data_IF_615621123434
#
_entry.id   IF_615621123434
#
_cell.length_a   1.000
_cell.length_b   1.000
_cell.length_c   1.000
_cell.angle_alpha   90.00
_cell.angle_beta   90.00
_cell.angle_gamma   90.00
#
_symmetry.space_group_name_H-M   'P 1'
#
loop_
_entity.id
_entity.type
_entity.pdbx_description
1 polymer ?
#
# COMPACT_ATOMS: atom_id res chain seq x y z
N UNK A 1 -18.33 -12.88 1.98
CA UNK A 1 -18.80 -14.26 3.28
C UNK A 1 -19.15 -15.64 1.93
N UNK A 2 -19.84 -15.95 0.91
CA UNK A 2 -20.40 -17.29 0.30
C UNK A 2 -18.47 -18.03 -0.30
N UNK A 3 -17.65 -17.23 -1.02
CA UNK A 3 -15.82 -17.71 -1.24
C UNK A 3 -15.57 -18.01 0.13
N UNK A 4 -15.15 -17.26 0.76
CA UNK A 4 -14.96 -18.36 2.15
C UNK A 4 -15.76 -19.06 2.90
N UNK A 5 -16.89 -19.32 2.76
CA UNK A 5 -17.49 -20.49 3.31
C UNK A 5 -17.19 -21.85 1.87
N UNK A 6 -17.36 -21.46 1.29
CA UNK A 6 -16.92 -22.61 0.09
C UNK A 6 -16.06 -23.11 0.05
N UNK A 7 -14.61 -22.37 0.93
CA UNK A 7 -13.34 -22.63 1.16
C UNK A 7 -12.84 -22.67 2.65
N UNK A 8 -13.49 -23.11 3.31
CA UNK A 8 -13.35 -22.90 5.38
C UNK A 8 -11.90 -24.03 5.36
N UNK A 9 -11.56 -24.61 4.70
CA UNK A 9 -10.80 -25.38 4.83
C UNK A 9 -9.24 -25.58 4.43
N UNK A 10 -9.33 -24.21 3.81
CA UNK A 10 -7.61 -23.39 3.42
C UNK A 10 -8.02 -22.07 4.45
N UNK A 11 -8.83 -21.50 5.09
CA UNK A 11 -8.58 -20.96 6.61
C UNK A 11 -7.35 -21.21 7.52
N UNK A 12 -6.27 -20.32 6.99
CA UNK A 12 -5.26 -20.84 8.32
C UNK A 12 -5.54 -20.42 9.77
N UNK A 13 -5.32 -21.95 10.46
CA UNK A 13 -5.32 -21.51 12.20
C UNK A 13 -4.57 -20.35 12.40
N UNK A 14 -5.52 -19.67 13.77
CA UNK A 14 -4.99 -18.48 14.24
C UNK A 14 -3.50 -18.38 14.29
N UNK A 15 -2.77 -18.88 15.23
CA UNK A 15 -1.63 -19.08 15.65
C UNK A 15 -0.51 -19.18 14.48
N UNK A 16 -1.17 -19.47 13.35
CA UNK A 16 0.14 -19.52 12.61
C UNK A 16 0.77 -18.49 11.41
N UNK A 17 -0.19 -17.02 12.46
CA UNK A 17 0.28 -15.85 11.63
C UNK A 17 0.54 -15.99 10.05
N UNK A 18 -0.56 -16.64 9.81
CA UNK A 18 -0.85 -16.44 8.21
C UNK A 18 -2.49 -15.95 8.15
N UNK A 19 -2.91 -16.12 6.91
CA UNK A 19 -4.18 -15.47 6.98
C UNK A 19 -4.65 -15.98 5.16
N UNK A 20 -6.13 -15.98 5.02
CA UNK A 20 -6.89 -15.95 3.95
C UNK A 20 -6.65 -14.83 3.17
N UNK A 21 -5.95 -14.67 2.38
CA UNK A 21 -6.41 -13.95 0.75
C UNK A 21 -7.08 -14.23 -0.15
N UNK A 22 -8.02 -12.94 -0.24
CA UNK A 22 -9.28 -13.17 -0.61
C UNK A 22 -9.06 -12.30 -2.21
N UNK A 23 -9.18 -13.05 -3.59
CA UNK A 23 -8.59 -11.87 -4.44
C UNK A 23 -10.04 -11.93 -5.33
N UNK A 24 -10.92 -10.72 -5.34
CA UNK A 24 -11.89 -10.18 -6.13
C UNK A 24 -11.45 -9.70 -7.82
N UNK A 25 -11.88 -10.60 -8.80
CA UNK A 25 -11.65 -10.02 -10.10
C UNK A 25 -12.87 -10.35 -10.88
N UNK A 26 -12.91 -9.34 -11.73
CA UNK A 26 -13.56 -9.18 -12.82
C UNK A 26 -13.10 -8.18 -13.98
N UNK A 27 -13.38 -9.63 -15.38
CA UNK A 27 -12.47 -9.50 -16.49
C UNK A 27 -13.63 -9.41 -17.70
N UNK A 28 -13.49 -8.86 -18.68
CA UNK A 28 -13.82 -8.58 -19.75
C UNK A 28 -13.70 -10.10 -20.80
N UNK A 29 -14.80 -10.85 -21.11
CA UNK A 29 -14.87 -11.67 -22.15
C UNK A 29 -15.95 -11.82 -23.45
N UNK A 30 -15.12 -13.10 -24.29
CA UNK A 30 -16.42 -13.18 -25.46
C UNK A 30 -15.50 -12.48 -26.82
N UNK A 31 -15.56 -13.06 -28.01
CA UNK A 31 -14.53 -12.89 -29.01
C UNK A 31 -14.97 -10.96 -29.75
N UNK A 32 -13.43 -10.43 -29.51
CA UNK A 32 -13.19 -8.98 -29.64
C UNK A 32 -12.14 -8.68 -30.44
N UNK A 33 -11.99 -8.59 -32.18
CA UNK A 33 -10.82 -7.81 -31.99
C UNK A 33 -10.73 -6.52 -31.95
N UNK A 34 -11.37 -5.60 -32.08
CA UNK A 34 -11.56 -3.91 -31.59
C UNK A 34 -11.43 -3.66 -30.59
N UNK A 35 -10.59 -2.59 -29.86
CA UNK A 35 -10.83 -2.09 -28.64
C UNK A 35 -12.02 -0.96 -28.63
N UNK A 36 -12.68 -2.18 -27.70
CA UNK A 36 -14.47 -1.48 -27.62
C UNK A 36 -15.03 -2.54 -26.05
N UNK A 37 -15.25 -1.63 -25.14
CA UNK A 37 -15.65 -2.25 -23.99
C UNK A 37 -16.34 -3.38 -24.04
N UNK A 38 -16.11 -4.65 -22.87
CA UNK A 38 -16.31 -5.75 -22.93
C UNK A 38 -18.02 -5.85 -22.78
N UNK A 39 -18.76 -7.01 -23.66
CA UNK A 39 -20.01 -7.13 -23.35
C UNK A 39 -20.73 -8.04 -22.72
N UNK A 40 -19.46 -8.84 -22.31
CA UNK A 40 -20.16 -10.02 -21.29
C UNK A 40 -18.95 -9.49 -20.36
N UNK A 41 -19.30 -9.98 -19.15
CA UNK A 41 -18.03 -10.54 -17.98
C UNK A 41 -18.18 -11.61 -17.05
N UNK A 42 -16.94 -12.02 -16.54
CA UNK A 42 -16.67 -12.98 -15.20
C UNK A 42 -16.15 -12.51 -14.34
N UNK A 43 -17.57 -12.65 -13.04
CA UNK A 43 -16.55 -12.08 -12.05
C UNK A 43 -16.52 -13.38 -10.90
N UNK A 44 -15.09 -13.29 -10.26
CA UNK A 44 -14.40 -14.48 -10.01
C UNK A 44 -14.02 -13.90 -8.46
N UNK A 45 -13.99 -15.02 -7.56
CA UNK A 45 -13.52 -14.76 -5.80
C UNK A 45 -13.07 -16.09 -5.94
N UNK A 46 -11.40 -15.96 -5.50
CA UNK A 46 -10.64 -17.10 -5.61
C UNK A 46 -9.90 -16.59 -3.87
N UNK A 47 -9.64 -17.56 -3.38
CA UNK A 47 -8.89 -17.67 -2.08
C UNK A 47 -7.24 -18.42 -1.83
N UNK A 48 -6.57 -18.33 -1.08
CA UNK A 48 -5.25 -18.45 -1.36
C UNK A 48 -4.75 -18.24 0.76
N UNK A 49 -4.16 -19.50 0.98
CA UNK A 49 -3.84 -19.21 2.36
C UNK A 49 -2.11 -18.64 2.06
N UNK A 50 -1.98 -17.56 3.16
CA UNK A 50 -0.92 -16.34 3.04
C UNK A 50 0.42 -16.73 4.32
N UNK A 51 1.06 -17.16 3.89
CA UNK A 51 1.95 -16.68 5.10
C UNK A 51 2.36 -15.18 5.46
N UNK A 52 3.27 -15.13 6.50
CA UNK A 52 2.98 -14.00 7.52
C UNK A 52 3.90 -12.89 5.73
N UNK A 53 3.63 -11.72 5.51
CA UNK A 53 4.46 -10.97 4.52
C UNK A 53 5.71 -10.62 4.93
N UNK A 54 5.95 -10.53 6.15
CA UNK A 54 7.62 -10.50 6.52
C UNK A 54 8.52 -11.16 7.00
N UNK A 55 8.67 -12.31 6.08
CA UNK A 55 9.62 -12.69 6.41
C UNK A 55 11.09 -12.99 7.10
N UNK A 56 11.66 -12.20 7.73
CA UNK A 56 12.55 -11.36 8.36
C UNK A 56 12.21 -10.71 8.96
N UNK A 57 11.37 -10.26 9.86
CA UNK A 57 10.44 -9.46 10.78
C UNK A 57 10.25 -8.20 10.51
N UNK A 58 9.51 -7.62 10.57
CA UNK A 58 9.08 -6.03 10.60
C UNK A 58 10.21 -5.02 10.54
N UNK A 59 10.80 -4.79 9.21
CA UNK A 59 12.01 -3.82 9.29
C UNK A 59 11.85 -2.56 8.27
N UNK A 60 12.72 -1.96 8.12
CA UNK A 60 12.71 -1.36 6.82
C UNK A 60 12.91 -1.43 5.96
N UNK A 61 12.45 -1.05 5.01
CA UNK A 61 13.23 -1.01 3.57
C UNK A 61 13.54 0.52 2.67
N UNK A 62 14.45 -0.35 1.61
CA UNK A 62 15.19 1.04 0.84
C UNK A 62 14.35 1.20 -0.25
N UNK A 63 13.61 2.47 -0.72
CA UNK A 63 12.86 2.94 -1.73
C UNK A 63 13.62 3.41 -2.90
N UNK A 64 13.70 3.26 -4.04
CA UNK A 64 14.35 4.69 -5.01
C UNK A 64 12.66 5.44 -5.62
N UNK A 65 13.53 7.07 -5.68
CA UNK A 65 12.61 7.83 -6.34
C UNK A 65 12.37 7.88 -7.72
N UNK A 66 11.29 7.81 -8.61
CA UNK A 66 10.97 7.54 -9.84
C UNK A 66 10.79 8.88 -10.65
N UNK A 67 11.52 9.50 -11.09
CA UNK A 67 11.50 10.68 -12.13
C UNK A 67 11.15 10.22 -13.45
N UNK A 68 11.41 8.93 -14.23
CA UNK A 68 11.54 9.19 -15.53
C UNK A 68 10.07 8.85 -15.79
N UNK A 69 9.32 7.69 -15.36
CA UNK A 69 8.38 6.70 -15.58
C UNK A 69 7.26 7.34 -14.82
N UNK A 70 6.20 7.30 -15.57
CA UNK A 70 4.93 7.62 -14.69
C UNK A 70 4.08 6.19 -14.60
N UNK A 71 3.23 6.19 -13.70
CA UNK A 71 2.45 5.45 -12.90
C UNK A 71 1.12 4.99 -13.55
N UNK A 72 0.56 6.61 -13.45
CA UNK A 72 -0.52 6.80 -13.95
C UNK A 72 -1.11 7.77 -14.59
N UNK A 73 -1.58 8.33 -15.75
CA UNK A 73 -1.99 9.23 -16.38
C UNK A 73 -2.93 10.51 -14.95
N UNK A 74 -2.47 11.82 -15.29
CA UNK A 74 -3.49 12.63 -14.10
C UNK A 74 -5.27 13.02 -14.19
N UNK A 75 -5.82 12.18 -15.74
CA UNK A 75 -7.00 11.88 -15.73
C UNK A 75 -7.55 10.55 -16.08
N UNK A 76 -6.21 9.89 -15.79
CA UNK A 76 -6.11 8.30 -16.43
C UNK A 76 -7.04 7.55 -15.11
N UNK A 77 -6.78 5.98 -15.05
CA UNK A 77 -7.41 5.07 -14.38
C UNK A 77 -6.41 4.46 -12.56
N UNK A 78 -5.90 5.78 -12.30
CA UNK A 78 -5.08 5.86 -11.21
C UNK A 78 -5.62 5.35 -9.65
N UNK A 79 -6.65 5.74 -9.80
CA UNK A 79 -7.62 5.43 -8.78
C UNK A 79 -8.33 4.55 -8.74
N UNK A 80 -8.60 3.62 -9.92
CA UNK A 80 -9.12 2.33 -9.98
C UNK A 80 -8.04 1.16 -10.18
N UNK A 81 -8.34 0.26 -9.28
CA UNK A 81 -7.56 -1.24 -8.90
C UNK A 81 -7.85 -1.76 -10.37
N UNK A 82 -6.95 -1.62 -11.38
CA UNK A 82 -6.98 -2.23 -13.18
C UNK A 82 -5.47 -2.61 -13.45
N UNK A 83 -5.49 -3.55 -14.15
CA UNK A 83 -4.04 -4.41 -14.57
C UNK A 83 -3.74 -3.38 -15.13
N UNK A 84 -3.50 -2.21 -16.49
CA UNK A 84 -2.72 -1.40 -17.24
C UNK A 84 -1.83 -0.46 -15.94
N UNK A 85 -2.58 -0.12 -14.91
CA UNK A 85 -2.03 0.86 -13.75
C UNK A 85 -0.39 0.26 -12.91
N UNK A 86 -0.65 -1.45 -13.03
CA UNK A 86 0.17 -2.17 -12.35
C UNK A 86 1.14 -2.23 -14.06
N UNK A 87 1.26 -2.84 -14.76
CA UNK A 87 1.74 -2.53 -15.69
C UNK A 87 2.94 -1.37 -16.70
N UNK A 88 2.07 -0.33 -16.14
CA UNK A 88 2.93 0.88 -16.34
C UNK A 88 4.10 0.82 -15.21
N UNK A 89 3.83 0.39 -13.79
CA UNK A 89 4.88 0.26 -12.95
C UNK A 89 5.76 -0.69 -12.96
N UNK A 90 5.95 -1.57 -14.25
CA UNK A 90 6.63 -2.93 -13.93
C UNK A 90 7.69 -2.64 -14.35
N UNK A 91 8.17 -1.69 -15.39
CA UNK A 91 9.59 -1.81 -15.55
C UNK A 91 10.37 -0.86 -14.32
N UNK A 92 9.58 -0.12 -13.07
CA UNK A 92 10.34 0.84 -12.53
C UNK A 92 10.24 -0.12 -11.63
N UNK A 93 9.63 -1.08 -10.80
CA UNK A 93 9.96 -1.83 -10.34
C UNK A 93 11.06 -2.78 -10.83
N UNK A 94 11.43 -3.57 -11.50
CA UNK A 94 12.14 -4.16 -11.91
C UNK A 94 13.44 -3.61 -11.87
N UNK A 95 14.04 -2.45 -12.52
CA UNK A 95 15.04 -1.47 -12.42
C UNK A 95 14.66 -1.31 -10.45
N UNK A 96 14.21 -1.07 -10.00
CA UNK A 96 14.50 -0.69 -8.31
C UNK A 96 15.25 -2.13 -8.03
N UNK A 97 14.42 -3.50 -8.21
CA UNK A 97 14.63 -4.33 -7.58
C UNK A 97 16.23 -4.75 -7.72
N UNK A 98 16.78 -4.69 -9.52
CA UNK A 98 18.04 -4.88 -10.09
C UNK A 98 19.20 -3.84 -9.24
N UNK A 99 18.55 -3.00 -8.65
CA UNK A 99 19.76 -1.80 -7.99
C UNK A 99 19.37 -2.39 -6.52
N UNK A 100 18.77 -3.15 -6.16
CA UNK A 100 19.13 -3.41 -4.35
C UNK A 100 17.06 -2.99 -3.72
N UNK A 101 16.85 -2.13 -4.34
CA UNK A 101 15.25 -1.38 -3.81
C UNK A 101 13.99 -1.99 -3.59
N UNK A 102 13.86 -2.15 -2.42
CA UNK A 102 12.24 -2.97 -2.16
C UNK A 102 11.33 -2.64 -3.47
N UNK A 103 11.40 -1.22 -3.99
CA UNK A 103 10.29 -0.55 -4.67
C UNK A 103 10.34 0.79 -5.29
N UNK A 104 9.99 1.52 -5.96
CA UNK A 104 9.84 3.01 -6.35
C UNK A 104 8.53 4.11 -5.62
N UNK A 105 9.10 4.86 -5.48
CA UNK A 105 7.77 6.13 -5.33
C UNK A 105 7.48 6.74 -6.46
N UNK A 106 6.48 6.81 -7.19
CA UNK A 106 6.14 7.61 -8.14
C UNK A 106 6.02 9.24 -7.86
N UNK A 107 6.14 9.51 -8.72
CA UNK A 107 5.65 11.08 -8.36
C UNK A 107 4.34 11.52 -9.58
N UNK A 108 4.26 12.86 -9.39
CA UNK A 108 2.81 12.79 -9.85
C UNK A 108 3.31 12.85 -11.61
N UNK A 109 2.63 12.22 -12.62
CA UNK A 109 2.98 12.70 -14.08
C UNK A 109 3.13 13.53 -14.84
N UNK A 110 2.50 14.99 -14.30
CA UNK A 110 2.01 15.95 -14.59
C UNK A 110 3.49 17.21 -14.48
N UNK A 111 3.53 17.65 -12.90
CA UNK A 111 4.55 18.14 -12.92
C UNK A 111 6.10 17.62 -12.10
N UNK A 112 5.93 16.07 -12.15
CA UNK A 112 7.06 15.30 -11.46
C UNK A 112 7.63 16.38 -10.06
N UNK A 113 6.94 16.65 -9.50
CA UNK A 113 7.06 17.37 -8.04
C UNK A 113 6.57 17.01 -6.98
N UNK A 114 5.18 16.22 -6.99
CA UNK A 114 4.49 15.66 -5.93
C UNK A 114 4.65 14.11 -5.94
N UNK A 115 4.85 13.52 -4.59
CA UNK A 115 4.75 12.27 -4.39
C UNK A 115 3.24 11.57 -4.44
N UNK A 116 3.20 10.52 -5.38
CA UNK A 116 1.75 9.62 -5.46
C UNK A 116 1.88 8.62 -5.01
N UNK A 117 2.46 7.42 -5.02
CA UNK A 117 2.50 6.04 -4.69
C UNK A 117 3.93 5.42 -4.17
N UNK A 118 4.25 4.42 -3.91
CA UNK A 118 5.58 3.88 -3.15
C UNK A 118 5.10 1.95 -4.17
N UNK A 119 5.28 2.18 -5.40
CA UNK A 119 4.99 0.90 -5.82
C UNK A 119 3.07 0.60 -6.26
N UNK A 120 3.21 -0.76 -5.57
CA UNK A 120 1.70 -1.24 -5.73
C UNK A 120 0.77 -0.44 -3.96
N UNK A 121 1.24 0.37 -3.21
CA UNK A 121 1.45 0.63 -2.18
C UNK A 121 0.81 2.38 -2.04
N UNK A 122 0.82 2.79 -1.03
CA UNK A 122 0.47 3.98 -0.54
C UNK A 122 1.30 4.70 0.48
N UNK A 123 1.52 5.82 0.19
CA UNK A 123 2.74 6.25 0.79
C UNK A 123 1.89 7.28 2.01
N UNK A 124 2.62 6.94 3.09
CA UNK A 124 2.51 8.32 4.05
C UNK A 124 4.24 8.65 4.94
N UNK A 125 4.14 9.86 5.61
CA UNK A 125 5.12 10.03 6.22
C UNK A 125 4.37 10.51 7.99
N UNK A 126 5.30 10.70 8.64
CA UNK A 126 5.34 11.23 10.12
C UNK A 126 5.99 12.66 10.38
N UNK A 127 5.26 13.61 10.79
CA UNK A 127 5.94 15.08 10.99
C UNK A 127 5.05 15.66 11.81
N UNK A 128 6.21 16.26 12.98
CA UNK A 128 6.04 17.16 14.03
C UNK A 128 4.06 17.18 14.02
N UNK A 129 3.99 15.25 14.48
CA UNK A 129 2.85 14.81 15.40
C UNK A 129 1.73 14.77 14.25
N UNK A 130 1.65 15.01 13.24
CA UNK A 130 0.53 14.82 11.77
C UNK A 130 1.10 12.89 11.16
N UNK A 131 0.51 12.62 10.89
CA UNK A 131 0.51 11.24 9.91
C UNK A 131 -0.23 12.08 8.48
N UNK A 132 0.82 12.30 7.84
CA UNK A 132 0.19 13.02 6.59
C UNK A 132 0.68 12.23 5.22
N UNK A 133 -0.47 12.24 4.16
CA UNK A 133 -0.26 11.12 3.15
C UNK A 133 -1.14 11.94 2.10
N UNK A 134 0.09 11.01 0.36
CA UNK A 134 -0.76 11.78 -0.60
C UNK A 134 -2.15 12.38 -0.56
N UNK A 135 -2.65 13.39 -1.42
CA UNK A 135 -4.32 13.00 -2.18
C UNK A 135 -4.26 13.87 -3.45
N UNK A 136 -4.48 12.78 -4.21
CA UNK A 136 -4.29 12.71 -5.80
C UNK A 136 -5.31 11.89 -6.36
N UNK A 137 -5.94 12.24 -7.57
CA UNK A 137 -6.93 11.79 -8.34
C UNK A 137 -6.33 10.75 -9.59
N UNK A 138 -5.13 10.09 -9.02
CA UNK A 138 -3.77 8.90 -9.69
C UNK A 138 -3.81 8.08 -8.50
N UNK A 139 -4.44 8.50 -7.10
CA UNK A 139 -3.92 7.54 -6.00
C UNK A 139 -4.97 6.51 -6.28
N UNK A 140 -4.84 4.90 -5.61
CA UNK A 140 -5.99 4.15 -5.53
C UNK A 140 -6.01 4.48 -3.89
N UNK A 141 -7.54 4.83 -3.69
CA UNK A 141 -8.40 4.91 -2.31
C UNK A 141 -7.88 3.60 -1.96
N UNK A 142 -7.12 3.48 -0.78
CA UNK A 142 -6.76 2.40 0.19
C UNK A 142 -7.45 1.94 1.48
N UNK A 143 -8.13 1.33 1.54
CA UNK A 143 -9.22 0.78 2.47
C UNK A 143 -7.77 0.72 4.14
N UNK A 144 -6.43 0.30 3.79
CA UNK A 144 -5.53 0.13 4.76
C UNK A 144 -5.22 1.84 4.88
N UNK A 145 -5.22 2.53 4.06
CA UNK A 145 -4.77 3.92 4.56
C UNK A 145 -5.65 5.02 4.98
N UNK A 146 -7.02 4.34 4.49
CA UNK A 146 -8.04 5.22 5.26
C UNK A 146 -8.42 4.45 6.64
N UNK A 147 -8.07 3.22 7.21
CA UNK A 147 -8.01 2.81 8.51
C UNK A 147 -7.19 3.44 9.28
N UNK A 148 -5.70 3.33 8.99
CA UNK A 148 -4.59 3.58 9.63
C UNK A 148 -4.89 5.37 9.69
N UNK A 149 -5.50 6.33 8.63
CA UNK A 149 -6.17 7.95 9.07
C UNK A 149 -6.80 7.52 10.39
N UNK A 150 -7.53 6.51 10.56
CA UNK A 150 -8.92 6.61 11.75
C UNK A 150 -7.75 6.50 12.44
N UNK A 151 -6.77 5.56 13.18
CA UNK A 151 -5.87 5.32 14.08
C UNK A 151 -5.20 5.90 14.71
N UNK A 152 -4.24 7.03 13.81
CA UNK A 152 -3.92 7.81 13.65
C UNK A 152 -4.07 9.01 14.49
N UNK A 153 -5.48 9.43 14.16
CA UNK A 153 -6.34 10.23 14.79
C UNK A 153 -6.71 9.71 16.65
N UNK A 154 -7.18 8.78 16.26
CA UNK A 154 -7.34 8.29 17.77
C UNK A 154 -6.56 7.91 18.86
N UNK A 155 -5.33 7.56 18.00
CA UNK A 155 -3.62 7.67 18.91
C UNK A 155 -3.24 8.95 18.83
N UNK A 156 -3.75 10.12 18.82
CA UNK A 156 -3.63 11.46 19.09
C UNK A 156 -2.50 12.35 18.04
N UNK A 157 -2.65 11.56 16.94
CA UNK A 157 -1.48 12.45 15.51
C UNK A 157 -3.02 13.27 14.84
N UNK A 158 -2.34 14.47 14.39
CA UNK A 158 -3.41 15.04 13.45
C UNK A 158 -3.08 14.69 11.46
N UNK A 159 -4.31 14.57 11.45
CA UNK A 159 -4.28 13.65 9.79
C UNK A 159 -4.08 14.73 8.75
N UNK A 160 -3.31 14.86 7.80
CA UNK A 160 -3.08 15.80 6.39
C UNK A 160 -3.73 14.48 5.33
N UNK A 161 -4.13 14.79 4.21
CA UNK A 161 -4.48 14.65 3.03
C UNK A 161 -4.41 15.48 2.26
N UNK A 162 -2.88 15.56 1.44
CA UNK A 162 -2.60 16.72 0.48
C UNK A 162 -1.75 16.43 -0.50
N UNK A 163 -1.39 17.56 -1.47
CA UNK A 163 -0.30 17.37 -2.36
C UNK A 163 1.30 17.15 -1.14
N UNK A 164 2.14 16.44 -1.46
CA UNK A 164 3.42 16.57 -0.58
C UNK A 164 4.36 16.46 -1.54
N UNK A 165 5.21 17.99 -1.92
CA UNK A 165 6.69 18.08 -2.74
C UNK A 165 7.41 17.10 -2.15
N UNK A 166 8.48 16.87 -3.90
CA UNK A 166 8.95 15.93 -3.24
C UNK A 166 10.39 15.82 -2.32
N UNK A 167 10.47 17.98 -1.93
CA UNK A 167 11.41 18.12 -1.14
C UNK A 167 10.87 18.17 0.58
N UNK A 168 10.09 18.24 0.47
CA UNK A 168 9.60 17.57 2.04
C UNK A 168 9.53 16.59 2.55
N UNK A 169 10.61 15.15 1.93
CA UNK A 169 10.84 13.73 2.17
C UNK A 169 11.46 14.32 3.02
N UNK A 170 12.67 15.10 3.31
CA UNK A 170 13.36 15.38 4.13
C UNK A 170 13.31 15.76 5.51
N UNK A 171 11.82 16.82 5.39
CA UNK A 171 11.13 16.67 6.89
C UNK A 171 10.64 15.85 7.78
N UNK A 172 10.70 14.60 7.29
CA UNK A 172 9.58 13.34 7.65
C UNK A 172 10.47 12.98 8.88
N UNK A 173 9.59 12.47 10.13
CA UNK A 173 10.60 12.08 11.09
C UNK A 173 10.55 10.54 10.76
N UNK A 174 9.65 9.76 9.91
CA UNK A 174 8.87 8.37 9.88
C UNK A 174 8.58 8.46 8.36
N UNK A 175 8.65 7.89 7.52
CA UNK A 175 8.21 6.92 6.10
C UNK A 175 7.54 5.72 6.18
N UNK A 176 6.57 5.43 5.85
CA UNK A 176 5.65 4.26 5.21
C UNK A 176 5.25 4.24 4.02
N UNK A 177 5.07 2.80 3.31
CA UNK A 177 4.09 2.75 2.65
C UNK A 177 2.97 1.60 3.27
N UNK A 178 1.37 1.71 2.84
CA UNK A 178 0.33 0.73 3.26
C UNK A 178 -0.06 0.42 2.21
N UNK A 179 -0.63 -0.89 2.35
CA UNK A 179 -1.44 -1.52 1.60
C UNK A 179 -2.16 -2.77 2.44
N UNK A 180 -3.07 -3.71 1.72
CA UNK A 180 -3.52 -4.55 2.12
C UNK A 180 -2.71 -6.07 2.60
N UNK A 181 -1.89 -6.38 1.88
CA UNK A 181 -0.40 -7.46 2.10
C UNK A 181 0.40 -7.08 3.24
N UNK A 182 0.82 -6.45 3.35
CA UNK A 182 1.74 -5.78 4.48
C UNK A 182 1.64 -4.89 5.29
N UNK A 183 0.64 -4.43 5.53
CA UNK A 183 -0.38 -3.60 6.41
C UNK A 183 0.68 -2.27 6.64
N UNK A 184 1.60 -1.92 7.03
CA UNK A 184 2.72 -1.04 6.70
C UNK A 184 3.96 -1.70 6.45
N UNK A 185 4.66 -1.29 5.44
CA UNK A 185 6.07 -1.24 5.25
C UNK A 185 6.78 -0.31 5.54
N UNK A 186 7.64 0.10 6.79
CA UNK A 186 8.32 1.19 6.76
C UNK A 186 9.31 1.14 6.11
N UNK A 187 9.88 2.45 5.32
CA UNK A 187 10.65 3.03 4.96
C UNK A 187 11.74 3.46 5.60
N UNK A 188 13.20 2.75 5.54
CA UNK A 188 13.92 3.29 6.08
C UNK A 188 15.00 4.35 5.21
N UNK A 189 14.85 4.32 3.69
CA UNK A 189 15.71 5.26 2.94
C UNK A 189 15.17 5.38 2.08
N UNK A 190 14.82 6.71 1.32
CA UNK A 190 14.53 6.96 -0.27
C UNK A 190 15.77 7.71 -0.30
N UNK A 191 16.08 7.13 -1.85
CA UNK A 191 17.40 7.18 -3.27
C UNK A 191 16.67 8.29 -3.98
N UNK A 192 16.98 8.90 -4.27
CA UNK A 192 17.06 9.82 -5.72
C UNK A 192 18.16 9.78 -6.25
N UNK A 193 18.03 8.90 -7.67
CA UNK A 193 19.14 8.31 -7.79
C UNK A 193 19.80 9.76 -9.40
N UNK A 194 18.90 10.56 -9.54
CA UNK A 194 19.04 10.87 -10.64
C UNK A 194 19.60 12.70 -9.68
N UNK A 195 19.35 13.14 -9.11
CA UNK A 195 19.81 14.52 -7.73
C UNK A 195 21.16 13.56 -6.68
N UNK A 196 21.51 12.39 -7.09
CA UNK A 196 21.97 11.69 -6.38
C UNK A 196 22.12 12.59 -4.67
N UNK A 197 20.90 11.78 -4.11
CA UNK A 197 20.33 12.79 -3.22
C UNK A 197 20.15 11.43 -2.18
N UNK A 198 20.90 11.11 -1.21
CA UNK A 198 19.93 9.93 -0.13
C UNK A 198 19.06 10.45 1.27
N UNK A 199 17.86 10.39 1.35
CA UNK A 199 17.35 10.31 2.44
C UNK A 199 16.80 9.80 3.56
N UNK A 200 17.54 9.37 4.89
CA UNK A 200 16.99 8.49 5.64
C UNK A 200 16.29 8.89 6.88
N UNK A 201 15.47 7.70 7.01
CA UNK A 201 14.61 8.06 8.19
C UNK A 201 15.30 7.13 10.00
N UNK A 202 15.18 7.87 10.98
CA UNK A 202 15.88 7.09 11.93
C UNK A 202 16.87 6.61 11.78
N UNK A 203 16.74 5.01 12.08
CA UNK A 203 17.96 4.17 12.36
C UNK A 203 17.79 3.12 11.37
N UNK A 204 19.03 2.81 10.35
CA UNK A 204 18.42 1.48 8.75
C UNK A 204 17.78 0.81 9.58
N UNK A 205 18.06 -0.29 10.25
CA UNK A 205 17.16 -1.39 10.89
C UNK A 205 16.12 -1.76 12.14
N UNK A 206 15.66 -0.52 12.44
CA UNK A 206 15.23 0.44 13.67
C UNK A 206 13.55 0.64 12.80
N UNK A 207 12.48 -0.04 12.61
CA UNK A 207 11.08 0.65 11.77
C UNK A 207 10.78 2.01 13.25
N UNK A 208 10.00 2.73 12.47
CA UNK A 208 10.18 4.27 13.34
C UNK A 208 8.86 3.70 13.98
N UNK A 209 8.71 4.27 15.39
CA UNK A 209 7.66 4.41 16.25
C UNK A 209 6.18 4.29 15.81
N UNK A 210 5.90 5.49 15.19
CA UNK A 210 4.49 5.68 14.59
C UNK A 210 4.12 4.37 13.63
N UNK A 211 5.09 4.09 12.59
CA UNK A 211 4.84 2.90 11.55
C UNK A 211 4.38 1.69 12.74
N UNK A 212 5.50 1.35 13.73
CA UNK A 212 5.01 0.20 14.50
C UNK A 212 3.90 0.34 15.49
N UNK A 213 3.63 1.36 16.37
CA UNK A 213 2.23 1.61 16.69
C UNK A 213 0.99 1.39 15.81
N UNK A 214 1.15 1.91 14.50
CA UNK A 214 0.10 1.61 14.46
C UNK A 214 -0.07 0.24 13.36
N UNK A 215 1.43 -0.08 12.65
CA UNK A 215 0.86 -1.67 12.44
C UNK A 215 0.57 -2.42 13.31
N UNK A 216 0.81 -2.58 14.92
CA UNK A 216 0.49 -3.40 15.87
C UNK A 216 -0.82 -3.08 16.13
N UNK A 217 -1.01 -1.88 16.46
CA UNK A 217 -2.60 -1.91 16.50
C UNK A 217 -3.37 -2.06 15.61
N UNK A 218 -3.44 -1.85 14.20
CA UNK A 218 -4.54 -2.15 13.30
C UNK A 218 -4.42 -3.71 13.22
N UNK A 219 -3.20 -4.43 13.63
CA UNK A 219 -3.26 -6.04 13.42
C UNK A 219 -3.79 -6.91 14.43
N UNK A 220 -3.80 -5.97 15.64
CA UNK A 220 -4.59 -6.45 17.10
C UNK A 220 -6.00 -6.53 16.70
N UNK A 221 -6.60 -5.79 16.19
CA UNK A 221 -7.95 -5.03 16.28
C UNK A 221 -8.42 -6.44 14.62
N UNK A 222 -7.57 -6.63 13.95
CA UNK A 222 -7.98 -7.21 12.80
C UNK A 222 -7.71 -9.09 13.43
N UNK A 223 -6.74 -9.20 14.45
CA UNK A 223 -6.62 -10.56 14.75
C UNK A 223 -7.81 -10.34 16.02
N UNK A 224 -8.29 -9.33 16.35
CA UNK A 224 -9.19 -9.26 17.24
C UNK A 224 -9.01 -9.70 18.82
N UNK A 225 -7.03 -9.26 18.77
CA UNK A 225 -6.57 -9.23 20.08
C UNK A 225 -6.73 -7.92 20.83
N UNK A 226 -7.60 -7.23 20.15
CA UNK A 226 -7.94 -6.27 20.61
C UNK A 226 -9.63 -5.66 20.75
N UNK A 227 -10.02 -4.69 21.27
CA UNK A 227 -11.42 -4.64 20.79
C UNK A 227 -11.72 -3.57 19.59
N UNK A 228 -12.69 -3.73 18.98
CA UNK A 228 -12.81 -3.12 17.58
C UNK A 228 -13.89 -2.53 17.92
N UNK A 229 -13.18 -1.19 18.13
CA UNK A 229 -14.47 0.32 18.76
C UNK A 229 -15.11 0.59 17.49
N UNK A 230 -14.55 0.37 16.13
CA UNK A 230 -14.98 0.92 14.75
C UNK A 230 -15.89 0.32 13.93
N UNK A 231 -16.05 -0.91 14.43
CA UNK A 231 -17.08 -1.90 13.42
C UNK A 231 -16.53 -2.49 12.15
N UNK A 232 -15.11 -2.46 12.15
CA UNK A 232 -14.17 -3.00 10.74
C UNK A 232 -14.33 -4.69 10.84
N UNK A 233 -14.51 -5.09 11.79
CA UNK A 233 -13.98 -6.74 12.37
C UNK A 233 -16.07 -7.24 12.18
N UNK A 234 -16.06 -8.14 11.02
CA UNK A 234 -17.29 -9.05 10.71
C UNK A 234 -16.67 -10.20 11.23
N UNK A 235 -17.06 -10.88 12.33
CA UNK A 235 -17.15 -12.29 13.09
C UNK A 235 -18.35 -13.29 11.88
N UNK A 236 -17.39 -14.26 11.01
CA UNK A 236 -18.33 -15.45 10.02
C UNK A 236 -18.68 -16.56 11.34
N UNK A 237 -19.78 -16.71 10.69
CA UNK A 237 -20.62 -18.09 11.84
C UNK A 237 -20.83 -19.32 10.47
N UNK A 238 -20.02 -19.94 10.36
CA UNK A 238 -20.68 -21.09 9.52
C UNK A 238 -21.69 -22.37 9.88
#
# INVERSE_FOLDING_TARGET
VKAIKANEEFVPPYESGASLYIRPLLIGVGPQMGVAPAKEYIFVVFVAPVGPYFKAGFKPTKVMLERRYDRAAPNGTGHIKVGGNYAAGMRSGEVAHQKGYSTAIFLDSKEKKYIDECGPANFFGIKNGSYITPFSHTILPSITNASLMVLAEDMGLKVERRLIPVEELETFEEAGACGTAAVISPIGQIDDLENNKSIVFGKPDVPGEWCTKLYNRLRAIQYGDEPDKFGWVKVLNF
#
